data_IF_399832124235
#
_entry.id   IF_399832124235
#
_cell.length_a   1.000
_cell.length_b   1.000
_cell.length_c   1.000
_cell.angle_alpha   90.00
_cell.angle_beta   90.00
_cell.angle_gamma   90.00
#
_symmetry.space_group_name_H-M   'P 1'
#
loop_
_entity.id
_entity.type
_entity.pdbx_description
1 polymer ?
#
# COMPACT_ATOMS: atom_id res chain seq x y z
N UNK A 1 0.03 -10.47 -5.84
CA UNK A 1 0.32 -11.93 -5.59
C UNK A 1 -0.50 -12.67 -4.69
N UNK A 2 -1.19 -13.87 -5.47
CA UNK A 2 -2.50 -14.59 -4.63
C UNK A 2 -1.92 -14.96 -2.97
N UNK A 3 -2.98 -15.41 -2.54
CA UNK A 3 -3.43 -14.97 -0.65
C UNK A 3 -2.30 -16.58 -0.52
N UNK A 4 -1.28 -16.14 0.10
CA UNK A 4 -0.41 -17.70 0.43
C UNK A 4 -0.74 -17.62 1.83
N UNK A 5 -1.93 -18.48 1.78
CA UNK A 5 -2.06 -18.82 3.09
C UNK A 5 -1.82 -20.31 3.50
N UNK A 6 -0.93 -20.98 2.73
CA UNK A 6 -0.49 -22.33 3.29
C UNK A 6 1.28 -21.79 3.13
N UNK A 7 1.89 -20.96 3.14
CA UNK A 7 3.32 -20.63 2.92
C UNK A 7 3.84 -21.13 4.45
N UNK A 8 4.65 -21.74 4.42
CA UNK A 8 5.52 -21.96 6.11
C UNK A 8 6.84 -21.93 5.55
N UNK A 9 7.18 -21.81 4.21
CA UNK A 9 9.10 -21.69 4.42
C UNK A 9 9.01 -20.76 2.93
N UNK A 10 9.80 -19.30 3.15
CA UNK A 10 10.15 -18.85 2.18
C UNK A 10 11.67 -18.20 2.33
N UNK A 11 12.48 -19.18 1.22
CA UNK A 11 14.09 -18.99 0.97
C UNK A 11 13.75 -17.97 0.37
N UNK A 12 14.57 -16.50 0.05
CA UNK A 12 14.68 -15.51 -1.27
C UNK A 12 16.46 -15.73 -0.95
N UNK A 13 16.83 -15.97 0.19
CA UNK A 13 18.60 -16.09 0.10
C UNK A 13 19.50 -16.06 -1.22
N UNK A 14 20.58 -15.31 -1.09
CA UNK A 14 21.61 -14.94 -2.46
C UNK A 14 20.81 -14.68 -3.53
N UNK A 15 20.51 -13.72 -3.31
CA UNK A 15 19.73 -13.27 -4.56
C UNK A 15 20.00 -11.28 -4.78
N UNK A 16 19.68 -11.10 -5.81
CA UNK A 16 19.60 -9.50 -6.19
C UNK A 16 18.34 -8.66 -5.91
N UNK A 17 17.37 -8.94 -4.55
CA UNK A 17 15.96 -8.42 -4.69
C UNK A 17 16.78 -7.04 -3.60
N UNK A 18 15.82 -6.20 -4.59
CA UNK A 18 15.93 -4.75 -3.82
C UNK A 18 14.51 -4.31 -3.46
N UNK A 19 14.78 -3.18 -2.34
CA UNK A 19 13.27 -2.37 -2.38
C UNK A 19 12.68 -2.79 -0.71
N UNK A 20 11.93 -2.42 -0.73
CA UNK A 20 11.02 -2.00 0.72
C UNK A 20 10.46 -3.62 0.65
N UNK A 21 10.68 -4.79 2.03
CA UNK A 21 9.95 -5.83 2.05
C UNK A 21 8.78 -5.09 2.70
N UNK A 22 7.37 -5.46 1.84
CA UNK A 22 6.23 -5.32 2.71
C UNK A 22 5.96 -5.82 3.87
N UNK A 23 5.07 -4.63 3.87
CA UNK A 23 4.22 -5.20 5.26
C UNK A 23 3.11 -6.27 5.96
N UNK A 24 2.42 -6.65 4.72
CA UNK A 24 2.15 -7.78 4.19
C UNK A 24 2.51 -9.17 4.52
N UNK A 25 3.47 -9.11 4.63
CA UNK A 25 4.58 -10.29 5.14
C UNK A 25 4.34 -10.56 6.36
N UNK A 26 4.33 -9.34 7.64
CA UNK A 26 4.00 -9.93 8.99
C UNK A 26 2.51 -11.24 8.98
N UNK A 27 2.90 -11.49 10.01
CA UNK A 27 1.75 -12.30 9.96
C UNK A 27 1.18 -13.52 9.63
N UNK A 28 2.42 -13.44 8.26
CA UNK A 28 2.27 -14.95 7.56
C UNK A 28 2.74 -16.17 8.53
N UNK A 29 2.15 -17.16 8.93
CA UNK A 29 2.15 -18.42 9.29
C UNK A 29 3.55 -19.31 9.60
N UNK A 30 4.92 -18.52 9.12
CA UNK A 30 5.89 -18.95 8.59
C UNK A 30 6.43 -19.73 9.25
N UNK A 31 7.30 -20.53 9.52
CA UNK A 31 8.64 -21.49 11.09
C UNK A 31 9.49 -21.07 9.99
N UNK A 32 10.17 -20.78 8.53
CA UNK A 32 11.01 -20.39 8.28
C UNK A 32 11.27 -19.42 7.35
N UNK A 33 12.02 -18.27 7.40
CA UNK A 33 12.49 -17.05 6.23
C UNK A 33 13.74 -17.46 6.04
N UNK A 34 14.09 -16.97 5.34
CA UNK A 34 15.56 -16.18 4.74
C UNK A 34 15.99 -15.69 3.42
N UNK A 35 15.98 -14.21 4.13
CA UNK A 35 16.12 -13.22 3.22
C UNK A 35 17.43 -12.68 3.21
N UNK A 36 18.82 -13.27 3.42
CA UNK A 36 19.81 -13.31 3.84
C UNK A 36 20.44 -12.75 2.42
N UNK A 37 21.58 -12.15 2.33
CA UNK A 37 22.54 -11.77 0.84
C UNK A 37 21.66 -11.30 0.38
N UNK A 38 20.85 -10.28 0.00
CA UNK A 38 20.05 -9.09 -1.07
C UNK A 38 20.21 -8.13 -0.65
N UNK A 39 19.44 -6.84 -1.08
CA UNK A 39 19.36 -5.57 -1.01
C UNK A 39 18.28 -4.85 -0.58
N UNK A 40 17.64 -5.65 0.29
CA UNK A 40 16.48 -5.42 0.43
C UNK A 40 16.06 -4.27 1.83
N UNK A 41 15.35 -3.57 2.21
CA UNK A 41 15.12 -2.76 3.42
C UNK A 41 13.90 -2.72 4.14
N UNK A 42 14.13 -2.57 4.93
CA UNK A 42 12.56 -2.04 5.99
C UNK A 42 12.53 -1.06 7.02
N UNK A 43 11.64 -0.04 6.81
CA UNK A 43 11.98 1.28 7.98
C UNK A 43 10.28 0.85 8.76
N UNK A 44 9.50 0.13 8.79
CA UNK A 44 8.46 -0.06 9.93
C UNK A 44 8.74 -0.99 10.86
N UNK A 45 8.62 -0.45 12.47
CA UNK A 45 8.84 -1.43 13.78
C UNK A 45 8.55 -2.44 13.89
N UNK A 46 7.08 -2.79 13.53
CA UNK A 46 6.33 -4.01 13.59
C UNK A 46 7.30 -4.94 12.42
N UNK A 47 7.19 -4.49 11.67
CA UNK A 47 7.99 -5.41 10.42
C UNK A 47 9.33 -5.70 10.80
N UNK A 48 10.49 -5.09 11.12
CA UNK A 48 11.65 -4.91 11.38
C UNK A 48 11.48 -6.10 12.71
N UNK A 49 10.82 -5.77 13.95
CA UNK A 49 10.74 -6.79 15.16
C UNK A 49 10.15 -8.50 14.73
N UNK A 50 8.97 -8.40 13.65
CA UNK A 50 8.94 -9.36 13.30
C UNK A 50 10.03 -10.60 12.29
N UNK A 51 10.54 -9.71 11.74
CA UNK A 51 11.73 -10.01 10.69
C UNK A 51 12.92 -10.74 11.26
N UNK A 52 13.32 -9.89 12.39
CA UNK A 52 14.50 -10.17 13.80
C UNK A 52 14.29 -11.05 14.33
N UNK A 53 13.02 -11.83 14.58
CA UNK A 53 12.64 -12.97 15.38
C UNK A 53 12.37 -14.04 14.28
N UNK A 54 12.46 -14.24 13.14
CA UNK A 54 12.37 -14.98 12.26
C UNK A 54 13.61 -15.32 11.35
N UNK A 55 14.22 -14.46 11.07
CA UNK A 55 16.01 -14.24 10.17
C UNK A 55 16.70 -13.20 10.88
N UNK A 56 17.35 -13.31 12.30
CA UNK A 56 18.24 -12.60 12.56
C UNK A 56 19.19 -12.07 11.79
N UNK A 57 19.67 -12.44 11.35
CA UNK A 57 20.65 -12.10 10.04
C UNK A 57 20.17 -11.13 8.87
N UNK A 58 18.84 -10.97 8.88
CA UNK A 58 18.27 -10.39 7.38
C UNK A 58 18.83 -9.27 7.35
N UNK A 59 18.80 -8.03 8.55
CA UNK A 59 19.79 -6.45 8.56
C UNK A 59 20.67 -6.39 8.03
N UNK A 60 21.73 -7.43 8.50
CA UNK A 60 23.02 -7.56 8.51
C UNK A 60 23.74 -8.00 7.40
N UNK A 61 22.97 -8.42 6.88
CA UNK A 61 23.81 -9.37 5.12
C UNK A 61 22.92 -8.89 3.90
N UNK A 62 22.28 -7.72 4.25
CA UNK A 62 21.55 -6.78 3.23
C UNK A 62 23.24 -6.21 2.53
N UNK A 63 23.26 -5.97 1.36
CA UNK A 63 24.33 -5.10 0.75
C UNK A 63 23.65 -4.23 0.36
N UNK A 64 24.19 -2.96 -0.19
CA UNK A 64 23.60 -1.37 -0.78
C UNK A 64 23.52 -2.09 -2.11
N UNK A 65 22.23 -2.01 -3.05
CA UNK A 65 22.90 -1.85 -4.22
C UNK A 65 23.21 -1.59 -4.96
N UNK A 66 24.32 -2.36 -5.90
CA UNK A 66 24.90 -1.62 -6.42
C UNK A 66 25.01 -0.83 -7.98
N UNK A 67 24.26 -1.60 -9.09
CA UNK A 67 23.31 -1.36 -9.90
C UNK A 67 23.13 0.37 -9.96
N UNK A 68 22.49 0.27 -11.63
CA UNK A 68 22.34 2.44 -12.12
C UNK A 68 20.74 2.67 -10.81
N UNK A 69 21.01 4.25 -10.63
CA UNK A 69 20.22 4.52 -9.67
C UNK A 69 18.93 4.09 -10.21
N UNK A 70 17.93 3.61 -9.85
CA UNK A 70 16.22 3.35 -9.55
C UNK A 70 15.53 4.16 -9.21
N UNK A 71 14.40 4.11 -9.54
CA UNK A 71 13.21 5.11 -8.98
C UNK A 71 12.14 4.79 -9.80
N UNK A 72 11.10 4.16 -7.90
CA UNK A 72 10.38 3.44 -7.90
C UNK A 72 9.39 3.88 -6.96
N UNK A 73 7.98 3.19 -7.06
CA UNK A 73 7.49 3.16 -5.90
C UNK A 73 7.65 2.09 -4.82
N UNK A 74 7.73 2.62 -3.58
CA UNK A 74 8.02 1.66 -2.29
C UNK A 74 6.64 0.51 -2.02
N UNK A 75 6.09 0.39 -3.01
CA UNK A 75 4.99 -0.70 -3.22
C UNK A 75 4.05 -0.81 -4.49
N UNK A 76 3.57 -1.66 -4.87
CA UNK A 76 2.85 -2.02 -6.07
C UNK A 76 1.67 -1.93 -6.02
N UNK A 77 1.16 -1.73 -4.54
CA UNK A 77 -0.34 -1.79 -3.85
C UNK A 77 -0.37 -0.50 -2.49
N UNK A 78 -1.51 -0.16 -2.57
CA UNK A 78 -1.48 1.10 -1.49
C UNK A 78 -2.98 1.02 -0.99
N UNK A 79 -2.85 1.14 0.04
CA UNK A 79 -4.67 1.36 0.58
C UNK A 79 -4.97 2.64 1.28
N UNK A 80 -6.18 2.82 1.32
CA UNK A 80 -6.65 4.50 2.51
C UNK A 80 -7.87 4.03 2.48
N UNK A 81 -8.39 4.10 3.59
CA UNK A 81 -10.04 4.59 3.75
C UNK A 81 -10.64 5.54 3.06
N UNK A 82 -11.40 5.84 2.38
CA UNK A 82 -12.28 6.93 2.01
C UNK A 82 -12.54 8.35 2.90
N UNK A 83 -12.53 7.61 4.62
CA UNK A 83 -12.44 8.78 5.34
C UNK A 83 -11.32 9.48 5.62
N UNK A 84 -10.48 8.63 5.32
CA UNK A 84 -9.26 9.28 5.75
C UNK A 84 -8.86 10.71 4.91
N UNK A 85 -9.26 11.26 3.57
CA UNK A 85 -9.62 12.05 3.12
C UNK A 85 -7.85 12.15 2.06
N UNK A 86 -6.91 11.48 2.41
CA UNK A 86 -6.23 11.64 1.49
C UNK A 86 -5.02 10.46 1.71
N UNK A 87 -4.67 9.78 0.53
CA UNK A 87 -3.27 8.12 0.54
C UNK A 87 -1.90 8.97 0.39
N UNK A 88 -1.16 8.40 1.59
CA UNK A 88 -0.11 9.30 0.76
C UNK A 88 0.66 8.00 0.15
N UNK A 89 1.60 8.56 -0.68
CA UNK A 89 2.17 7.51 -2.07
C UNK A 89 3.68 8.04 -1.86
N UNK A 90 4.42 6.50 -1.59
CA UNK A 90 6.22 7.03 -1.39
C UNK A 90 6.93 6.26 -3.00
N UNK A 91 7.88 6.95 -3.35
CA UNK A 91 8.56 6.85 -3.85
C UNK A 91 10.38 6.95 -3.28
N UNK A 92 10.79 5.99 -4.22
CA UNK A 92 12.20 5.91 -3.52
C UNK A 92 13.15 5.65 -4.27
N UNK A 93 14.42 5.66 -3.79
CA UNK A 93 15.60 5.81 -5.10
C UNK A 93 16.45 4.35 -4.32
N UNK A 94 16.48 3.92 -5.23
CA UNK A 94 17.74 2.63 -5.17
C UNK A 94 19.45 2.68 -5.56
N UNK A 95 20.24 2.52 -5.09
CA UNK A 95 21.55 2.30 -6.13
C UNK A 95 22.65 3.46 -5.40
N UNK A 96 23.01 4.06 -6.50
CA UNK A 96 23.96 5.21 -6.20
C UNK A 96 23.20 6.16 -6.19
N UNK A 97 23.66 7.32 -5.24
CA UNK A 97 23.33 8.57 -4.88
C UNK A 97 23.51 9.82 -5.42
N UNK A 98 24.49 9.54 -6.52
CA UNK A 98 25.22 10.53 -7.52
C UNK A 98 24.63 11.13 -8.64
N UNK A 99 24.38 12.43 -8.80
CA UNK A 99 23.73 13.36 -9.32
C UNK A 99 22.32 13.31 -9.24
N UNK A 100 21.65 14.41 -9.01
CA UNK A 100 20.61 14.91 -9.47
C UNK A 100 19.64 14.15 -10.09
N UNK A 101 18.36 13.70 -9.91
CA UNK A 101 17.16 12.76 -10.42
C UNK A 101 16.15 13.50 -10.27
N UNK A 102 14.98 13.03 -11.02
CA UNK A 102 13.22 13.53 -11.16
C UNK A 102 12.94 12.33 -11.68
N UNK A 103 11.56 12.38 -11.25
CA UNK A 103 11.07 11.34 -11.82
C UNK A 103 9.07 12.43 -11.84
N UNK A 104 8.13 11.98 -12.77
CA UNK A 104 7.15 12.58 -13.01
C UNK A 104 6.31 11.37 -12.50
N UNK A 105 5.09 11.44 -11.94
CA UNK A 105 3.98 10.68 -11.71
C UNK A 105 2.52 11.64 -11.95
N UNK A 106 1.47 10.77 -11.93
CA UNK A 106 0.43 10.79 -12.15
C UNK A 106 -0.42 9.50 -11.80
N UNK A 107 -1.58 10.47 -11.38
CA UNK A 107 -2.65 9.13 -11.15
C UNK A 107 -3.61 8.68 -12.71
N UNK A 108 -4.23 7.76 -12.66
CA UNK A 108 -5.38 7.67 -13.81
C UNK A 108 -6.64 6.67 -12.97
N UNK A 109 -7.37 7.26 -13.74
CA UNK A 109 -8.78 6.44 -13.25
C UNK A 109 -8.97 4.78 -13.59
N UNK A 110 -9.42 3.81 -12.73
CA UNK A 110 -9.63 2.74 -13.47
C UNK A 110 -11.04 2.46 -12.83
N UNK A 111 -11.58 1.48 -11.34
CA UNK A 111 -12.93 1.53 -11.30
C UNK A 111 -13.24 2.85 -10.67
N UNK A 112 -12.04 3.28 -9.61
CA UNK A 112 -12.15 4.91 -9.08
C UNK A 112 -12.20 6.13 -10.12
N UNK A 113 -12.88 6.85 -10.14
CA UNK A 113 -13.01 7.76 -11.19
C UNK A 113 -12.51 9.32 -11.08
N UNK A 114 -12.21 9.91 -11.14
CA UNK A 114 -11.74 11.35 -11.12
C UNK A 114 -13.03 12.35 -10.65
N UNK A 115 -12.92 12.86 -9.63
CA UNK A 115 -14.22 14.02 -9.25
C UNK A 115 -15.26 13.05 -8.66
N UNK A 116 -15.12 12.18 -8.37
CA UNK A 116 -16.50 11.25 -7.55
C UNK A 116 -15.64 10.84 -6.48
N UNK A 117 -14.39 10.01 -6.83
CA UNK A 117 -13.71 9.37 -5.81
C UNK A 117 -12.10 9.47 -5.24
N UNK A 118 -11.77 10.34 -6.02
CA UNK A 118 -10.37 11.21 -5.58
C UNK A 118 -10.55 12.39 -7.16
N UNK A 119 -9.24 13.03 -6.60
CA UNK A 119 -8.78 14.30 -7.10
C UNK A 119 -7.28 14.09 -8.02
N UNK A 120 -7.42 14.44 -9.70
CA UNK A 120 -6.63 14.07 -10.58
C UNK A 120 -5.35 14.25 -10.06
N UNK A 121 -4.31 13.51 -9.34
CA UNK A 121 -3.03 14.25 -8.89
C UNK A 121 -2.11 13.64 -9.72
N UNK A 122 -1.15 14.86 -10.38
CA UNK A 122 0.57 14.82 -11.25
C UNK A 122 1.29 16.06 -10.73
N UNK A 123 2.38 15.82 -10.51
CA UNK A 123 3.53 16.83 -10.52
C UNK A 123 5.10 15.59 -10.98
N UNK A 124 6.50 16.07 -10.64
CA UNK A 124 7.50 16.20 -10.33
C UNK A 124 8.06 15.67 -8.85
N UNK A 125 8.86 14.66 -8.43
CA UNK A 125 9.59 14.37 -7.41
C UNK A 125 10.85 14.62 -8.06
N UNK A 126 12.07 15.45 -7.43
CA UNK A 126 13.32 15.53 -7.19
C UNK A 126 14.19 14.86 -5.94
N UNK A 127 15.37 14.75 -6.39
CA UNK A 127 16.41 14.19 -6.07
C UNK A 127 17.73 14.98 -6.07
N UNK A 128 18.09 15.74 -4.66
CA UNK A 128 19.76 16.68 -5.15
C UNK A 128 20.75 15.68 -5.86
N UNK A 129 21.63 16.16 -5.87
CA UNK A 129 23.23 15.21 -5.66
C UNK A 129 23.47 14.63 -4.10
N UNK A 130 23.86 13.37 -4.58
CA UNK A 130 23.77 12.60 -3.09
C UNK A 130 22.53 12.38 -2.04
N UNK A 131 21.20 12.78 -2.58
CA UNK A 131 19.89 12.94 -1.91
C UNK A 131 19.23 11.59 -2.28
N UNK A 132 19.47 10.26 -1.32
CA UNK A 132 18.81 9.56 -1.30
C UNK A 132 17.44 8.87 -0.18
N UNK A 133 17.05 10.33 0.07
CA UNK A 133 15.57 10.27 1.15
C UNK A 133 14.52 10.15 0.32
N UNK A 134 13.95 8.97 0.78
CA UNK A 134 12.22 8.60 -0.03
C UNK A 134 11.75 10.65 -0.34
N UNK A 135 11.08 10.16 -0.87
CA UNK A 135 10.00 11.15 -1.56
C UNK A 135 8.70 10.79 -1.22
N UNK A 136 7.61 11.47 -1.34
CA UNK A 136 6.15 11.64 -1.07
C UNK A 136 5.08 12.34 -1.91
N UNK A 137 4.48 11.87 -2.60
CA UNK A 137 3.28 12.99 -2.60
C UNK A 137 1.72 12.24 -2.23
N UNK A 138 0.75 13.01 -2.05
CA UNK A 138 -0.51 12.51 -1.43
C UNK A 138 -1.55 12.33 -2.82
N UNK A 139 -2.78 11.98 -2.73
CA UNK A 139 -3.62 11.60 -3.55
C UNK A 139 -4.91 11.91 -2.31
N UNK A 140 -5.60 13.40 -3.00
CA UNK A 140 -6.43 13.07 -2.02
C UNK A 140 -7.86 12.37 -2.61
N UNK A 141 -8.65 12.37 -1.87
CA UNK A 141 -9.80 11.08 -1.67
C UNK A 141 -11.01 11.91 -1.28
N UNK A 142 -11.98 11.21 -1.78
CA UNK A 142 -13.25 12.08 -2.41
C UNK A 142 -14.14 10.92 -1.19
N UNK A 143 -15.20 11.07 0.17
CA UNK A 143 -15.54 10.83 0.60
C UNK A 143 -16.90 11.25 0.44
N UNK A 144 -17.65 9.85 -0.31
CA UNK A 144 -19.43 9.74 -0.37
C UNK A 144 -19.63 8.34 0.47
N UNK A 145 -21.40 8.25 -0.44
CA UNK A 145 -22.50 7.55 0.84
C UNK A 145 -22.58 5.79 -0.33
N UNK A 146 -21.77 5.86 -1.35
CA UNK A 146 -21.71 4.85 -2.42
C UNK A 146 -21.11 3.54 -1.81
N UNK A 147 -21.92 2.62 -1.34
CA UNK A 147 -20.77 1.38 -1.17
C UNK A 147 -20.08 0.68 -1.73
N UNK A 148 -19.15 1.61 -2.08
CA UNK A 148 -17.87 0.92 -3.26
C UNK A 148 -16.57 0.59 -2.76
N UNK A 149 -15.48 -0.21 -3.32
CA UNK A 149 -14.29 -0.59 -3.45
C UNK A 149 -13.68 -0.19 -4.69
N UNK A 150 -12.80 1.12 -4.54
CA UNK A 150 -12.08 1.23 -6.15
C UNK A 150 -10.66 1.20 -5.90
N UNK A 151 -10.56 1.15 -6.95
CA UNK A 151 -8.89 1.20 -7.34
C UNK A 151 -8.61 2.26 -8.44
N UNK A 152 -7.56 3.10 -8.45
CA UNK A 152 -6.83 4.15 -9.18
C UNK A 152 -5.78 3.63 -9.81
N UNK A 153 -4.75 3.94 -10.53
CA UNK A 153 -3.49 3.54 -11.04
C UNK A 153 -2.90 4.53 -10.62
N UNK A 154 -1.65 4.30 -10.84
CA UNK A 154 0.03 5.24 -9.91
C UNK A 154 0.29 4.69 -11.31
N UNK A 155 1.50 5.99 -11.94
CA UNK A 155 2.55 5.93 -12.75
C UNK A 155 3.57 6.71 -12.72
N UNK A 156 5.01 6.01 -12.53
CA UNK A 156 6.31 6.76 -12.63
C UNK A 156 6.18 6.90 -14.37
N UNK A 157 6.40 7.90 -14.40
CA UNK A 157 7.24 8.49 -16.20
C UNK A 157 8.66 9.40 -16.26
N UNK A 158 9.07 9.65 -17.19
CA UNK A 158 10.16 10.70 -17.85
C UNK A 158 11.02 10.63 -16.61
N UNK A 159 11.68 9.44 -16.19
CA UNK A 159 12.78 9.58 -15.33
C UNK A 159 13.90 10.20 -15.53
N UNK A 160 14.72 10.85 -15.14
CA UNK A 160 15.79 11.68 -15.34
C UNK A 160 16.77 11.68 -14.59
N UNK A 161 18.39 11.38 -15.22
CA UNK A 161 19.52 10.54 -13.80
C UNK A 161 19.54 9.38 -12.98
N UNK A 162 18.29 8.94 -13.50
CA UNK A 162 17.74 7.20 -12.82
C UNK A 162 16.94 6.86 -13.77
N UNK A 163 16.93 5.40 -13.87
CA UNK A 163 16.24 4.14 -14.12
C UNK A 163 15.01 3.99 -13.93
N UNK A 164 13.80 4.19 -14.32
CA UNK A 164 12.42 3.74 -13.38
C UNK A 164 12.67 2.05 -13.06
N UNK A 165 12.23 1.78 -11.97
CA UNK A 165 12.18 0.29 -11.26
C UNK A 165 11.14 -0.46 -12.00
N UNK A 166 11.24 -1.51 -11.31
CA UNK A 166 10.23 -2.45 -11.97
C UNK A 166 8.77 -1.93 -11.53
N UNK A 167 8.82 -1.60 -10.26
CA UNK A 167 7.57 -0.86 -9.42
C UNK A 167 7.25 1.34 -10.17
N UNK A 168 7.04 1.00 -11.71
CA UNK A 168 7.25 2.07 -11.95
C UNK A 168 4.97 2.65 -12.18
N UNK A 169 4.68 1.41 -11.51
CA UNK A 169 3.30 1.03 -11.88
C UNK A 169 2.76 0.86 -10.27
N UNK A 170 2.03 1.61 -10.29
CA UNK A 170 0.75 0.99 -8.66
C UNK A 170 -0.57 1.20 -8.48
N UNK A 171 -0.98 0.10 -7.64
CA UNK A 171 -2.73 0.41 -7.48
C UNK A 171 -2.75 1.14 -6.19
N UNK A 172 -3.41 2.01 -6.00
CA UNK A 172 -4.63 2.70 -5.10
C UNK A 172 -5.68 2.09 -4.52
N UNK A 173 -5.72 1.41 -3.83
CA UNK A 173 -7.46 0.98 -3.24
C UNK A 173 -7.93 1.79 -2.22
N UNK A 174 -8.97 2.18 -2.53
CA UNK A 174 -9.83 3.15 -1.68
C UNK A 174 -10.64 2.32 -0.79
N UNK A 175 -10.74 1.88 0.70
CA UNK A 175 -11.85 1.41 0.84
C UNK A 175 -12.58 2.05 1.55
N UNK A 176 -14.33 1.77 1.01
CA UNK A 176 -15.43 2.22 1.79
C UNK A 176 -15.24 2.57 2.95
N UNK A 177 -15.57 3.34 3.62
CA UNK A 177 -16.18 3.43 5.10
C UNK A 177 -17.80 3.41 5.64
N UNK A 178 -18.36 3.24 4.44
CA UNK A 178 -20.26 3.24 4.70
C UNK A 178 -20.56 2.08 5.85
N UNK A 179 -19.92 0.93 5.67
CA UNK A 179 -19.48 -0.46 6.52
C UNK A 179 -19.30 -0.07 7.68
N UNK A 180 -18.53 0.93 8.46
CA UNK A 180 -18.64 1.15 9.52
C UNK A 180 -19.40 2.35 9.56
N UNK A 181 -19.84 3.41 8.84
CA UNK A 181 -20.89 4.41 8.74
C UNK A 181 -22.24 3.92 9.40
N UNK A 182 -22.58 3.31 9.91
CA UNK A 182 -23.86 2.44 10.26
C UNK A 182 -23.73 3.24 11.56
N UNK A 183 -24.10 4.46 11.92
CA UNK A 183 -24.67 4.90 12.69
C UNK A 183 -25.94 5.31 12.81
N UNK A 184 -26.60 4.70 14.26
CA UNK A 184 -28.01 5.65 14.42
C UNK A 184 -28.39 7.05 14.48
N UNK A 185 -27.75 7.70 14.45
CA UNK A 185 -27.97 9.23 14.89
C UNK A 185 -28.33 9.49 13.75
N UNK A 186 -27.69 8.90 12.40
CA UNK A 186 -28.43 10.01 10.99
C UNK A 186 -29.48 8.74 10.26
N UNK A 187 -29.96 7.74 10.93
CA UNK A 187 -31.61 7.51 10.42
C UNK A 187 -32.48 7.97 11.19
N UNK A 188 -33.27 8.78 10.73
CA UNK A 188 -34.59 9.43 11.13
C UNK A 188 -35.85 8.72 10.62
N UNK A 189 -35.40 7.55 9.69
CA UNK A 189 -36.74 6.95 9.76
C UNK A 189 -37.52 5.76 10.45
N UNK A 190 -36.58 5.31 11.63
CA UNK A 190 -36.81 4.35 12.46
C UNK A 190 -36.15 4.99 13.79
N UNK A 191 -37.23 5.07 15.26
CA UNK A 191 -36.15 5.21 16.15
C UNK A 191 -34.72 4.86 16.82
N UNK A 192 -33.55 5.29 17.22
CA UNK A 192 -32.48 5.52 17.37
C UNK A 192 -32.21 4.01 18.31
N UNK A 193 -32.91 3.30 19.38
CA UNK A 193 -33.06 2.10 19.70
C UNK A 193 -33.62 1.04 18.72
N UNK A 194 -34.35 1.29 18.06
CA UNK A 194 -34.75 -0.14 17.09
C UNK A 194 -32.74 0.10 16.09
N UNK A 195 -32.54 1.07 15.13
CA UNK A 195 -31.35 1.10 14.66
C UNK A 195 -30.68 0.54 15.48
N UNK A 196 -30.34 0.84 16.56
CA UNK A 196 -29.03 0.53 17.49
C UNK A 196 -29.46 -1.05 17.84
N UNK A 197 -30.60 -1.85 17.52
CA UNK A 197 -30.94 -3.50 17.55
C UNK A 197 -30.52 -3.98 16.63
N UNK A 198 -30.66 -3.37 15.39
CA UNK A 198 -30.70 -3.44 13.86
C UNK A 198 -29.33 -3.77 13.63
N UNK A 199 -28.26 -2.81 13.71
CA UNK A 199 -26.93 -2.58 13.54
C UNK A 199 -26.35 -3.65 14.97
N UNK A 200 -26.87 -4.63 15.55
CA UNK A 200 -26.23 -5.04 16.81
C UNK A 200 -26.60 -6.48 15.90
N UNK A 201 -27.59 -6.44 15.35
CA UNK A 201 -27.74 -8.16 14.08
C UNK A 201 -27.17 -8.05 13.14
N UNK A 202 -26.96 -7.02 12.48
CA UNK A 202 -26.16 -6.85 11.01
C UNK A 202 -24.77 -7.37 11.78
N UNK A 203 -24.05 -6.61 12.33
CA UNK A 203 -22.72 -6.55 12.97
C UNK A 203 -22.51 -8.05 13.58
N UNK A 204 -23.38 -8.89 14.53
CA UNK A 204 -23.18 -10.51 15.42
C UNK A 204 -23.84 -11.20 14.16
N UNK A 205 -23.85 -11.37 13.05
CA UNK A 205 -24.28 -12.61 11.81
C UNK A 205 -23.82 -11.77 10.34
N UNK A 206 -22.80 -11.43 10.51
CA UNK A 206 -21.57 -11.62 9.51
C UNK A 206 -22.17 -10.14 8.34
N UNK A 207 -22.62 -9.44 8.93
CA UNK A 207 -23.39 -8.29 8.39
C UNK A 207 -23.23 -7.91 6.66
N UNK A 208 -21.96 -7.86 6.41
CA UNK A 208 -21.51 -7.63 4.66
C UNK A 208 -21.55 -8.88 3.82
N UNK A 209 -21.13 -9.86 4.58
CA UNK A 209 -21.24 -11.40 4.68
C UNK A 209 -22.98 -12.13 4.15
N UNK A 210 -23.79 -11.19 4.44
CA UNK A 210 -25.35 -12.14 4.16
C UNK A 210 -25.27 -11.52 2.54
N UNK A 211 -25.08 -12.94 2.44
CA UNK A 211 -26.06 -13.75 1.35
C UNK A 211 -27.44 -13.86 0.91
N UNK A 212 -28.08 -13.12 -0.09
CA UNK A 212 -29.10 -13.20 -0.39
C UNK A 212 -29.69 -15.30 -0.50
N UNK A 213 -30.46 -15.71 0.02
CA UNK A 213 -30.61 -17.07 -0.51
C UNK A 213 -31.78 -16.76 -1.23
N UNK A 214 -32.42 -16.75 -2.34
CA UNK A 214 -33.36 -16.91 -3.00
C UNK A 214 -33.77 -18.81 -2.85
N UNK A 215 -34.55 -18.91 -2.37
CA UNK A 215 -35.54 -20.68 -2.90
C UNK A 215 -35.52 -20.67 -4.37
#
# INVERSE_FOLDING_TARGET
>A
MGNLSYLRYLHLNDNELYGNIPLSLINRDLEELNLDDNHLMANDLSLIAWLDKLNPTWATTQTPYSGPSLVLFSFTTYSVMENEGQATITVIRIGASDGAVSVDYATSDDTAKTGSDYIATSGTLNWADGDAADKTFTVEIIDDEILENDNLILSLNNATGAVLGSANTAVLTIRDNIGDKLECAEVTEIPPAECEVLVALYKSTGGANWKYQNG
#
